data_IF_842353482975
#
_entry.id   IF_842353482975
#
_cell.length_a   1.000
_cell.length_b   1.000
_cell.length_c   1.000
_cell.angle_alpha   90.00
_cell.angle_beta   90.00
_cell.angle_gamma   90.00
#
_symmetry.space_group_name_H-M   'P 1'
#
loop_
_entity.id
_entity.type
_entity.pdbx_description
1 polymer ?
#
# COMPACT_ATOMS: atom_id res chain seq x y z
N UNK A 1 -58.89 -9.01 -33.46
CA UNK A 1 -58.72 -8.41 -32.15
C UNK A 1 -57.46 -8.74 -31.62
N UNK A 2 -56.56 -8.98 -31.51
CA UNK A 2 -55.44 -8.78 -30.25
C UNK A 2 -53.99 -7.79 -30.85
N UNK A 3 -54.04 -6.79 -30.02
CA UNK A 3 -53.30 -5.47 -29.30
C UNK A 3 -53.03 -4.75 -29.19
N UNK A 4 -53.96 -5.09 -27.87
CA UNK A 4 -53.74 -4.98 -25.92
C UNK A 4 -52.44 -4.98 -25.13
N UNK A 5 -51.96 -6.30 -25.84
CA UNK A 5 -50.83 -6.75 -24.59
C UNK A 5 -49.38 -5.74 -24.84
N UNK A 6 -49.04 -5.71 -26.05
CA UNK A 6 -47.90 -5.11 -26.38
C UNK A 6 -47.52 -3.91 -26.00
N UNK A 7 -48.43 -2.70 -25.87
CA UNK A 7 -48.48 -1.67 -25.19
C UNK A 7 -48.23 -1.58 -23.65
N UNK A 8 -48.79 -2.34 -22.87
CA UNK A 8 -48.86 -2.85 -21.69
C UNK A 8 -47.03 -2.83 -21.31
N UNK A 9 -46.67 -4.04 -21.87
CA UNK A 9 -45.22 -4.55 -21.81
C UNK A 9 -44.17 -3.44 -22.27
N UNK A 10 -44.41 -2.52 -23.24
CA UNK A 10 -43.63 -1.29 -23.53
C UNK A 10 -43.68 0.05 -22.72
N UNK A 11 -44.78 -0.09 -22.04
CA UNK A 11 -45.47 1.10 -21.15
C UNK A 11 -44.40 0.23 -19.93
N UNK A 12 -44.22 -0.48 -19.41
CA UNK A 12 -43.92 -1.24 -18.37
C UNK A 12 -42.15 -1.59 -18.00
N UNK A 13 -41.85 -1.84 -19.75
CA UNK A 13 -40.55 -1.65 -20.09
C UNK A 13 -40.20 -0.41 -19.95
N UNK A 14 -40.70 1.06 -20.05
CA UNK A 14 -40.19 2.12 -20.10
C UNK A 14 -40.67 3.06 -18.58
N UNK A 15 -41.61 2.11 -17.87
CA UNK A 15 -41.18 2.46 -16.41
C UNK A 15 -40.36 2.00 -15.44
N UNK A 16 -39.97 0.61 -16.38
CA UNK A 16 -39.04 0.29 -15.50
C UNK A 16 -37.49 0.39 -15.65
N UNK A 17 -37.24 1.05 -17.07
CA UNK A 17 -36.15 1.90 -17.09
C UNK A 17 -36.17 3.47 -16.70
N UNK A 18 -37.33 4.12 -17.00
CA UNK A 18 -37.70 5.26 -15.89
C UNK A 18 -37.73 4.97 -13.96
N UNK A 19 -37.62 4.06 -13.72
CA UNK A 19 -37.52 3.98 -12.38
C UNK A 19 -35.91 3.51 -12.29
N UNK A 20 -35.55 2.95 -13.06
CA UNK A 20 -34.13 2.82 -12.61
C UNK A 20 -33.42 4.06 -13.34
N UNK A 21 -34.14 4.84 -14.20
CA UNK A 21 -33.08 6.24 -14.24
C UNK A 21 -33.45 7.43 -12.51
N UNK A 22 -34.28 7.45 -12.42
CA UNK A 22 -35.43 8.04 -11.50
C UNK A 22 -35.05 7.53 -9.87
N UNK A 23 -34.37 6.07 -9.58
CA UNK A 23 -33.62 5.80 -8.77
C UNK A 23 -32.02 6.52 -8.49
N UNK A 24 -31.94 7.22 -8.19
CA UNK A 24 -30.65 7.96 -7.66
C UNK A 24 -30.47 7.01 -6.60
N UNK A 25 -30.28 6.24 -7.22
CA UNK A 25 -29.38 5.18 -5.85
C UNK A 25 -27.90 4.47 -6.49
N UNK A 26 -26.83 5.16 -5.83
CA UNK A 26 -26.01 4.67 -6.40
C UNK A 26 -25.65 3.49 -6.14
N UNK A 27 -25.97 2.43 -7.19
CA UNK A 27 -25.61 1.17 -7.28
C UNK A 27 -24.04 1.17 -6.79
N UNK A 28 -24.45 0.40 -5.58
CA UNK A 28 -22.96 -0.15 -4.74
C UNK A 28 -22.22 -1.15 -6.22
N UNK A 29 -21.00 -0.50 -6.87
CA UNK A 29 -20.40 -0.75 -7.57
C UNK A 29 -19.50 -2.21 -7.08
N UNK A 30 -19.35 -2.35 -5.60
CA UNK A 30 -18.54 -3.67 -5.01
C UNK A 30 -18.85 -5.07 -5.70
N UNK A 31 -20.52 -5.11 -5.53
CA UNK A 31 -20.91 -7.08 -6.14
C UNK A 31 -20.43 -7.00 -7.76
N UNK A 32 -20.53 -5.84 -8.59
CA UNK A 32 -19.97 -5.69 -10.36
C UNK A 32 -18.88 -5.84 -10.03
N UNK A 33 -17.48 -5.67 -9.64
CA UNK A 33 -16.51 -5.18 -9.33
C UNK A 33 -15.71 -6.48 -8.86
N UNK A 34 -16.49 -6.97 -8.19
CA UNK A 34 -15.72 -8.54 -7.50
C UNK A 34 -15.98 -9.36 -8.77
N UNK A 35 -17.49 -9.72 -9.33
CA UNK A 35 -18.08 -10.39 -10.83
C UNK A 35 -16.61 -10.15 -11.61
N UNK A 36 -16.43 -9.04 -12.19
CA UNK A 36 -15.49 -8.06 -12.75
C UNK A 36 -14.00 -9.13 -12.83
N UNK A 37 -13.83 -9.18 -11.58
CA UNK A 37 -12.47 -9.56 -10.79
C UNK A 37 -11.78 -10.74 -11.17
N UNK A 38 -13.32 -11.71 -11.30
CA UNK A 38 -13.07 -13.08 -11.71
C UNK A 38 -13.42 -13.51 -12.81
N UNK A 39 -13.64 -12.35 -13.98
CA UNK A 39 -13.92 -12.40 -15.45
C UNK A 39 -12.84 -13.40 -16.09
N UNK A 40 -13.01 -13.93 -16.79
CA UNK A 40 -12.11 -14.31 -17.66
C UNK A 40 -11.30 -13.92 -18.86
N UNK A 41 -11.80 -12.65 -19.77
CA UNK A 41 -11.20 -11.51 -19.97
C UNK A 41 -10.44 -10.45 -19.14
N UNK A 42 -8.46 -10.84 -18.95
CA UNK A 42 -7.94 -9.91 -18.39
C UNK A 42 -8.05 -8.46 -18.30
N UNK A 43 -8.62 -7.91 -19.83
CA UNK A 43 -8.48 -6.27 -19.83
C UNK A 43 -10.05 -5.97 -18.81
N UNK A 44 -10.79 -7.49 -18.48
CA UNK A 44 -11.83 -7.04 -17.63
C UNK A 44 -11.67 -6.70 -16.46
N UNK A 45 -10.39 -8.20 -15.78
CA UNK A 45 -9.95 -7.77 -14.40
C UNK A 45 -8.84 -6.48 -14.53
N UNK A 46 -8.41 -6.00 -15.23
CA UNK A 46 -7.59 -4.82 -15.13
C UNK A 46 -8.47 -4.26 -15.07
N UNK A 47 -9.41 -3.32 -15.44
CA UNK A 47 -10.30 -2.61 -15.66
C UNK A 47 -11.22 -2.48 -14.14
N UNK A 48 -11.24 -3.71 -13.81
CA UNK A 48 -12.08 -3.87 -12.43
C UNK A 48 -11.06 -3.27 -11.50
N UNK A 49 -9.73 -3.53 -11.32
CA UNK A 49 -8.64 -3.32 -10.14
C UNK A 49 -8.35 -2.27 -10.19
N UNK A 50 -8.60 -1.58 -11.63
CA UNK A 50 -8.12 -0.11 -11.23
C UNK A 50 -9.40 0.68 -10.96
N UNK A 51 -10.68 0.25 -11.33
CA UNK A 51 -11.60 0.99 -10.59
C UNK A 51 -11.94 1.21 -9.09
N UNK A 52 -11.44 -0.43 -8.51
CA UNK A 52 -11.18 -0.61 -6.85
C UNK A 52 -10.06 0.43 -6.47
N UNK A 53 -8.93 0.26 -7.34
CA UNK A 53 -7.51 1.29 -6.65
C UNK A 53 -8.00 2.86 -6.82
N UNK A 54 -9.45 3.41 -7.55
CA UNK A 54 -9.74 5.03 -7.00
C UNK A 54 -10.87 4.80 -6.40
N UNK A 55 -11.52 3.56 -5.94
CA UNK A 55 -13.03 3.77 -5.15
C UNK A 55 -12.90 4.03 -3.71
N UNK A 56 -13.07 4.98 -3.04
CA UNK A 56 -12.88 5.09 -1.63
C UNK A 56 -13.88 4.31 -0.34
N UNK A 57 -13.72 3.30 -0.85
CA UNK A 57 -14.62 2.43 -0.38
C UNK A 57 -13.47 1.06 0.63
N UNK A 58 -13.54 0.98 1.92
CA UNK A 58 -13.32 0.18 2.79
C UNK A 58 -12.88 -1.89 2.57
N UNK A 59 -13.97 -1.85 1.70
CA UNK A 59 -14.24 -3.24 0.86
C UNK A 59 -12.97 -3.38 -0.22
N UNK A 60 -12.48 -2.36 -0.63
CA UNK A 60 -11.62 -2.48 -1.63
C UNK A 60 -10.33 -3.23 -1.52
N UNK A 61 -10.26 -2.87 -0.09
CA UNK A 61 -8.68 -3.12 0.49
C UNK A 61 -8.99 -5.68 0.30
N UNK A 62 -10.10 -5.48 0.53
CA UNK A 62 -10.27 -7.10 0.48
C UNK A 62 -10.23 -7.43 -0.99
N UNK A 63 -10.99 -6.97 -1.92
CA UNK A 63 -10.75 -7.49 -3.07
C UNK A 63 -9.64 -7.34 -3.93
N UNK A 64 -8.69 -5.96 -2.96
CA UNK A 64 -7.24 -6.28 -3.93
C UNK A 64 -6.45 -6.85 -3.35
N UNK A 65 -6.89 -7.20 -1.64
CA UNK A 65 -5.61 -8.27 -1.66
C UNK A 65 -5.55 -9.70 -2.14
N UNK A 66 -7.10 -10.34 -2.70
CA UNK A 66 -7.23 -11.65 -3.18
C UNK A 66 -7.03 -11.38 -4.42
N UNK A 67 -7.06 -10.19 -5.07
CA UNK A 67 -6.40 -10.41 -6.33
C UNK A 67 -4.78 -10.09 -6.56
N UNK A 68 -4.54 -10.00 -5.45
CA UNK A 68 -2.35 -9.92 -4.94
C UNK A 68 -2.15 -11.10 -4.96
N UNK A 69 -3.02 -12.17 -3.88
CA UNK A 69 -2.58 -13.72 -3.82
C UNK A 69 -2.85 -14.44 -4.60
N UNK A 70 -4.06 -14.10 -5.25
CA UNK A 70 -5.11 -15.25 -6.35
C UNK A 70 -4.05 -15.17 -7.79
N UNK A 71 -4.33 -13.78 -8.24
CA UNK A 71 -3.86 -13.69 -9.85
C UNK A 71 -1.93 -13.17 -10.11
N UNK A 72 -1.29 -14.23 -10.32
CA UNK A 72 0.04 -13.76 -10.77
C UNK A 72 -0.04 -12.53 -11.95
N UNK A 73 -1.00 -12.85 -12.89
CA UNK A 73 -0.90 -11.72 -13.97
C UNK A 73 -1.60 -10.05 -13.42
N UNK A 74 -2.05 -10.21 -12.54
CA UNK A 74 -2.40 -8.80 -12.09
C UNK A 74 -1.81 -8.53 -10.50
N UNK A 75 -0.97 -9.30 -9.90
CA UNK A 75 -0.41 -9.30 -8.85
C UNK A 75 0.24 -7.53 -8.52
N UNK A 76 0.81 -7.12 -9.47
CA UNK A 76 1.92 -6.54 -9.48
C UNK A 76 0.91 -5.25 -9.71
N UNK A 77 0.10 -5.10 -10.61
CA UNK A 77 -1.76 -4.05 -10.23
C UNK A 77 -1.83 -3.67 -9.45
N UNK A 78 -2.58 -5.04 -8.73
CA UNK A 78 -2.90 -5.33 -7.19
C UNK A 78 -1.96 -4.57 -6.16
N UNK A 79 -0.90 -4.66 -6.26
CA UNK A 79 0.19 -4.39 -5.08
C UNK A 79 0.30 -2.84 -5.70
N UNK A 80 0.12 -2.26 -6.24
CA UNK A 80 0.20 -0.99 -6.92
C UNK A 80 -0.56 0.02 -6.58
N UNK A 81 -1.89 -0.76 -6.27
CA UNK A 81 -2.97 0.14 -5.71
C UNK A 81 -3.24 -0.08 -4.44
N UNK A 82 -2.79 -0.92 -3.93
CA UNK A 82 -3.11 -1.47 -2.21
C UNK A 82 -1.78 -0.05 -1.85
N UNK A 83 -0.55 -0.05 -2.68
CA UNK A 83 0.07 1.56 -2.20
C UNK A 83 -0.49 2.84 -2.44
N UNK A 84 -0.97 2.58 -3.22
CA UNK A 84 -1.54 4.03 -3.43
C UNK A 84 -2.79 4.45 -2.37
N UNK A 85 -3.65 3.39 -2.19
CA UNK A 85 -4.83 3.23 -1.02
C UNK A 85 -4.00 3.94 0.32
N UNK A 86 -2.92 2.93 0.75
CA UNK A 86 -1.95 3.39 1.98
C UNK A 86 -1.96 4.82 1.99
N UNK A 87 -1.12 5.29 0.37
CA UNK A 87 -0.83 6.69 0.91
C UNK A 87 -1.80 7.70 0.84
N UNK A 88 -2.81 7.19 0.60
CA UNK A 88 -4.12 8.50 0.59
C UNK A 88 -5.07 8.44 1.81
N UNK A 89 -5.56 6.92 2.08
CA UNK A 89 -6.26 6.70 3.52
C UNK A 89 -5.41 6.95 4.75
N UNK A 90 -4.99 7.73 4.81
CA UNK A 90 -4.01 8.48 6.40
C UNK A 90 -5.15 8.05 6.95
N UNK A 91 -5.03 7.57 8.36
CA UNK A 91 -5.85 7.13 9.21
C UNK A 91 -5.56 7.51 10.68
N UNK A 92 -5.92 7.91 11.33
CA UNK A 92 -5.58 8.23 12.59
C UNK A 92 -5.69 7.05 13.74
N UNK A 93 -6.83 5.90 13.07
CA UNK A 93 -6.69 4.45 13.67
C UNK A 93 -5.35 3.88 13.77
N UNK A 94 -5.26 3.42 14.99
CA UNK A 94 -3.78 2.07 15.16
C UNK A 94 -4.16 1.51 15.45
N UNK A 95 -3.61 0.39 15.11
CA UNK A 95 -3.26 -0.09 13.99
C UNK A 95 -3.65 0.62 12.26
N UNK A 96 -3.14 0.98 11.59
CA UNK A 96 -3.48 1.17 10.47
C UNK A 96 -4.23 -0.17 9.77
N UNK A 97 -5.44 -0.17 9.04
CA UNK A 97 -5.96 -1.20 9.04
C UNK A 97 -5.29 -1.88 7.29
N UNK A 98 -4.63 -0.70 6.62
CA UNK A 98 -4.10 -0.92 5.49
C UNK A 98 -3.13 -1.51 5.83
N UNK A 99 -1.92 -0.88 6.56
CA UNK A 99 -0.49 -2.03 7.12
C UNK A 99 -0.48 -2.67 7.59
N UNK A 100 -1.53 -2.88 8.70
CA UNK A 100 -1.71 -4.44 9.34
C UNK A 100 -2.17 -5.46 8.40
N UNK A 101 -3.00 -5.27 7.59
CA UNK A 101 -3.45 -6.06 6.59
C UNK A 101 -2.18 -6.78 5.39
N UNK A 102 -1.16 -5.32 4.63
CA UNK A 102 -0.42 -5.80 3.95
C UNK A 102 1.50 -6.40 5.53
N UNK A 103 0.98 -5.77 6.76
CA UNK A 103 2.18 -6.44 7.31
C UNK A 103 2.00 -7.98 7.65
N UNK A 104 0.38 -8.63 7.84
CA UNK A 104 0.27 -10.13 7.70
C UNK A 104 0.53 -10.49 6.10
N UNK A 105 0.40 -9.98 5.28
CA UNK A 105 0.44 -11.12 4.12
C UNK A 105 2.28 -11.13 3.90
N UNK A 106 3.29 -10.27 4.56
CA UNK A 106 5.00 -10.09 4.45
C UNK A 106 5.57 -11.36 5.59
N UNK A 107 4.50 -11.84 6.95
CA UNK A 107 4.82 -12.33 7.76
C UNK A 107 3.95 -13.76 7.81
N UNK A 108 3.24 -13.56 6.98
CA UNK A 108 2.34 -15.56 6.97
C UNK A 108 3.61 -16.31 5.79
N UNK A 109 3.74 -17.39 6.97
CA UNK A 109 4.79 -18.72 6.06
C UNK A 109 4.00 -18.96 5.55
N UNK A 110 2.65 -19.45 4.91
CA UNK A 110 1.96 -20.14 4.37
C UNK A 110 2.01 -19.25 2.78
N UNK A 111 2.53 -18.30 2.78
CA UNK A 111 2.31 -17.45 1.39
C UNK A 111 3.52 -17.42 0.67
N UNK A 112 3.47 -17.37 -0.75
CA UNK A 112 4.92 -17.59 -1.43
C UNK A 112 5.64 -16.71 -0.84
N UNK A 113 7.44 -16.49 -0.93
CA UNK A 113 8.55 -15.87 -0.90
C UNK A 113 8.22 -14.54 -1.62
N UNK A 114 7.49 -14.51 -3.10
CA UNK A 114 7.40 -13.67 -3.90
C UNK A 114 6.38 -13.29 -3.16
N UNK A 115 5.65 -13.52 -2.97
CA UNK A 115 3.93 -12.40 -2.78
C UNK A 115 4.20 -11.59 -0.90
N UNK A 116 4.93 -12.36 -0.07
CA UNK A 116 5.58 -12.09 1.26
C UNK A 116 6.61 -10.64 0.93
N UNK A 117 7.48 -11.11 0.02
CA UNK A 117 8.39 -10.12 -0.70
C UNK A 117 8.31 -8.45 -0.89
N UNK A 118 7.10 -9.29 -2.31
CA UNK A 118 6.06 -7.70 -2.35
C UNK A 118 5.32 -7.06 -1.56
N UNK A 119 4.72 -7.62 -1.00
CA UNK A 119 3.96 -7.23 0.81
C UNK A 119 4.91 -6.16 1.50
N UNK A 120 6.62 -6.83 1.50
CA UNK A 120 7.83 -5.89 1.98
C UNK A 120 7.60 -4.83 1.54
N UNK A 121 8.09 -5.10 0.01
CA UNK A 121 7.92 -3.90 -0.58
C UNK A 121 6.92 -3.20 -0.98
N UNK A 122 5.88 -3.15 -0.63
CA UNK A 122 4.27 -2.35 -0.35
C UNK A 122 4.71 -1.33 0.79
N UNK A 123 4.76 -2.06 2.23
CA UNK A 123 5.09 -1.66 3.25
C UNK A 123 6.38 -0.04 2.93
N UNK A 124 7.49 -0.95 2.23
CA UNK A 124 8.43 0.79 2.48
C UNK A 124 7.88 1.40 1.31
N UNK A 125 7.58 1.34 0.41
CA UNK A 125 6.67 1.97 -0.38
C UNK A 125 5.53 2.76 0.15
N UNK A 126 4.85 3.02 1.20
CA UNK A 126 3.78 3.36 1.89
C UNK A 126 4.08 4.38 2.91
N UNK A 127 5.31 4.12 3.60
CA UNK A 127 6.11 5.02 3.92
C UNK A 127 6.14 5.05 5.19
N UNK A 128 4.84 4.60 5.81
CA UNK A 128 4.28 4.68 7.34
C UNK A 128 5.37 3.42 8.12
N UNK A 129 5.93 4.49 8.71
CA UNK A 129 6.96 4.13 10.19
C UNK A 129 6.22 2.81 11.31
N UNK A 130 4.86 2.68 10.98
CA UNK A 130 3.93 1.51 12.04
C UNK A 130 4.27 -0.07 11.50
N UNK A 131 4.67 0.27 10.05
CA UNK A 131 5.08 -1.12 9.31
C UNK A 131 6.39 -1.74 10.04
N UNK A 132 7.54 -0.72 10.49
CA UNK A 132 9.01 -1.40 11.37
C UNK A 132 8.84 -2.67 12.01
N UNK A 133 7.75 -2.98 12.79
CA UNK A 133 7.85 -4.19 13.12
C UNK A 133 7.93 -5.35 12.58
N UNK A 134 6.82 -5.30 11.60
CA UNK A 134 6.77 -5.98 10.80
C UNK A 134 7.33 -6.36 9.83
N UNK A 135 8.21 -5.27 9.68
CA UNK A 135 9.59 -5.28 8.43
C UNK A 135 10.18 -6.14 8.92
N UNK A 136 11.22 -5.89 10.69
CA UNK A 136 11.83 -6.24 10.98
C UNK A 136 11.91 -7.77 10.91
N UNK A 137 10.51 -8.53 11.26
CA UNK A 137 10.32 -10.02 11.63
C UNK A 137 10.42 -9.95 9.98
N UNK A 138 9.48 -9.47 8.94
CA UNK A 138 10.23 -10.05 7.62
C UNK A 138 11.73 -9.94 7.51
N UNK A 139 12.48 -9.92 7.72
CA UNK A 139 13.84 -9.24 7.44
C UNK A 139 14.51 -10.59 7.99
N UNK A 140 13.88 -11.12 8.82
CA UNK A 140 14.62 -12.71 9.24
C UNK A 140 14.00 -13.53 9.67
N UNK A 141 12.85 -13.49 8.26
CA UNK A 141 11.52 -14.47 7.68
C UNK A 141 12.17 -15.70 6.93
N UNK A 142 11.52 -16.68 6.98
CA UNK A 142 11.97 -17.53 6.96
C UNK A 142 11.27 -18.65 5.64
N UNK A 143 11.03 -19.33 4.50
CA UNK A 143 10.56 -20.38 4.15
C UNK A 143 9.87 -21.46 4.68
N UNK A 144 9.22 -22.36 4.04
CA UNK A 144 8.41 -23.22 4.70
C UNK A 144 9.67 -24.69 5.34
N UNK A 145 10.34 -24.10 4.38
CA UNK A 145 11.28 -25.96 4.64
C UNK A 145 12.55 -25.50 5.42
N UNK A 146 12.48 -23.94 6.60
CA UNK A 146 13.33 -23.83 7.01
C UNK A 146 14.46 -22.71 6.91
N UNK A 147 14.74 -23.04 5.37
CA UNK A 147 15.78 -21.93 4.87
C UNK A 147 15.36 -20.59 4.72
N UNK A 148 16.35 -19.62 4.43
CA UNK A 148 16.19 -17.92 4.84
C UNK A 148 15.38 -17.77 3.13
N UNK A 149 14.25 -16.72 3.61
CA UNK A 149 13.61 -16.09 2.74
C UNK A 149 14.35 -14.80 2.40
N UNK A 150 15.72 -15.35 0.98
CA UNK A 150 16.94 -14.48 0.97
C UNK A 150 15.65 -12.79 -0.01
N UNK A 151 14.91 -13.13 -0.86
CA UNK A 151 14.36 -12.18 -1.85
C UNK A 151 13.46 -11.48 -0.62
N UNK A 152 12.55 -12.17 0.52
CA UNK A 152 11.47 -11.33 1.15
C UNK A 152 12.50 -10.45 2.32
N UNK A 153 13.94 -10.87 2.51
CA UNK A 153 14.75 -10.21 3.54
C UNK A 153 15.19 -9.33 3.13
N UNK A 154 15.75 -8.89 1.65
CA UNK A 154 16.29 -8.16 1.01
C UNK A 154 15.02 -7.07 0.73
N UNK A 155 14.06 -7.13 0.13
CA UNK A 155 12.87 -6.31 0.38
C UNK A 155 12.68 -5.69 1.49
N UNK A 156 12.60 -6.72 2.67
CA UNK A 156 12.11 -6.07 4.12
C UNK A 156 13.67 -5.10 4.38
N UNK A 157 14.68 -5.64 3.84
CA UNK A 157 15.79 -4.55 4.65
C UNK A 157 15.66 -3.09 3.72
N UNK A 158 15.76 -3.51 2.34
CA UNK A 158 15.49 -2.00 1.97
C UNK A 158 14.12 -0.97 2.30
N UNK A 159 13.10 -1.58 2.42
CA UNK A 159 11.93 -1.13 3.48
C UNK A 159 12.27 -0.55 4.26
N UNK A 160 12.93 -1.06 5.25
CA UNK A 160 13.47 -0.21 6.45
C UNK A 160 14.04 0.36 6.44
N UNK A 161 15.31 0.69 5.48
CA UNK A 161 16.20 1.73 4.78
C UNK A 161 15.17 3.15 4.54
N UNK A 162 14.71 2.95 3.72
CA UNK A 162 13.70 4.06 3.09
C UNK A 162 12.94 4.46 4.08
N UNK A 163 12.30 3.60 5.04
CA UNK A 163 11.61 4.18 6.42
C UNK A 163 13.05 4.96 7.71
N UNK A 164 13.90 4.71 7.16
CA UNK A 164 14.99 5.49 7.96
C UNK A 164 15.00 4.33 9.12
N UNK A 165 15.21 3.39 9.31
CA UNK A 165 15.08 2.01 10.32
C UNK A 165 16.25 1.50 9.79
N UNK A 166 17.58 2.36 10.20
CA UNK A 166 18.72 1.57 10.15
C UNK A 166 19.45 1.05 10.99
N UNK A 167 19.47 -0.40 11.05
CA UNK A 167 20.15 -1.36 12.28
C UNK A 167 21.28 -1.23 12.37
N UNK A 168 21.95 -0.01 12.38
CA UNK A 168 23.68 0.61 12.77
C UNK A 168 23.96 1.18 11.76
N UNK A 169 25.19 2.25 11.81
CA UNK A 169 25.25 3.36 10.43
C UNK A 169 25.55 2.66 9.78
N UNK A 170 25.28 3.03 8.33
CA UNK A 170 26.13 2.97 7.21
C UNK A 170 27.64 3.11 7.25
N UNK A 171 28.72 3.32 7.15
CA UNK A 171 29.92 3.62 6.97
C UNK A 171 30.29 4.83 6.44
N UNK A 172 29.24 5.31 5.67
CA UNK A 172 29.82 6.73 5.66
C UNK A 172 29.00 7.48 6.38
N UNK A 173 28.25 7.26 7.23
CA UNK A 173 27.61 8.43 8.31
C UNK A 173 28.66 8.04 9.39
N UNK A 174 29.26 9.34 9.94
CA UNK A 174 29.84 9.55 10.87
C UNK A 174 29.28 9.00 12.18
N UNK A 175 29.21 8.37 12.71
CA UNK A 175 28.57 7.66 13.94
C UNK A 175 28.72 9.03 14.84
N UNK A 176 27.50 9.32 16.03
CA UNK A 176 27.21 10.26 16.54
C UNK A 176 28.19 9.50 17.60
N UNK A 177 29.40 9.38 18.02
CA UNK A 177 30.22 9.02 18.80
C UNK A 177 29.00 9.62 20.11
N UNK A 178 28.99 9.01 21.18
CA UNK A 178 28.35 9.66 22.60
C UNK A 178 29.68 10.44 22.79
N UNK A 179 29.33 12.53 22.81
CA UNK A 179 30.13 13.63 22.85
C UNK A 179 30.29 13.55 24.24
N UNK A 180 30.64 12.71 24.92
CA UNK A 180 30.60 12.84 26.60
C UNK A 180 32.58 13.05 26.49
N UNK A 181 33.06 12.20 25.55
CA UNK A 181 34.31 12.07 25.62
C UNK A 181 35.15 12.84 25.08
N UNK A 182 34.53 13.83 24.23
CA UNK A 182 35.22 13.97 22.68
C UNK A 182 35.77 15.64 23.48
N UNK A 183 37.01 16.09 23.47
CA UNK A 183 37.16 17.38 23.28
C UNK A 183 36.70 17.75 22.54
N UNK A 184 35.83 18.66 22.15
CA UNK A 184 35.81 19.97 21.16
C UNK A 184 36.53 21.06 21.16
N UNK A 185 37.37 20.73 19.91
CA UNK A 185 38.23 22.05 19.72
C UNK A 185 37.49 23.20 19.54
N UNK A 186 37.41 24.11 20.48
CA UNK A 186 36.02 25.22 20.51
C UNK A 186 37.61 25.77 19.63
N UNK A 187 36.80 26.14 18.01
CA UNK A 187 37.98 27.11 17.25
C UNK A 187 38.07 28.32 18.26
N UNK A 188 39.18 29.10 17.94
CA UNK A 188 39.19 30.90 18.58
C UNK A 188 38.22 31.55 17.89
N UNK A 189 37.37 32.20 18.93
CA UNK A 189 36.43 33.13 18.37
C UNK A 189 37.92 34.30 17.40
N UNK A 190 37.51 34.61 16.48
CA UNK A 190 38.27 35.52 15.76
C UNK A 190 38.26 36.86 16.47
N UNK A 191 39.15 37.55 16.33
CA UNK A 191 39.58 38.88 17.75
C UNK A 191 37.78 40.12 16.42
N UNK A 192 37.65 40.19 16.78
CA UNK A 192 36.71 41.67 16.41
C UNK A 192 37.48 42.49 15.55
N UNK A 193 36.85 42.22 14.16
CA UNK A 193 37.40 43.47 13.23
C UNK A 193 37.73 45.26 13.69
N UNK A 194 38.61 45.43 14.25
CA UNK A 194 39.01 46.89 14.62
C UNK A 194 37.76 47.68 15.02
N UNK A 195 37.95 48.30 16.41
CA UNK A 195 37.68 49.41 16.50
C UNK A 195 38.83 50.58 16.15
N UNK A 196 39.84 50.73 15.27
CA UNK A 196 40.64 52.03 14.86
C UNK A 196 40.35 52.69 13.43
N UNK A 197 39.49 53.36 13.45
CA UNK A 197 39.87 54.93 13.10
C UNK A 197 38.45 55.56 13.20
N UNK A 198 38.02 56.46 13.72
CA UNK A 198 37.67 57.56 13.86
C UNK A 198 38.13 58.31 15.00
N UNK A 199 39.38 59.31 15.14
CA UNK A 199 39.29 60.65 15.10
C UNK A 199 39.13 61.15 14.18
#
# INVERSE_FOLDING_TARGET
>A
MPRRRSAVSLLQGLLALLVVLAAGCAIDPMPRLNEAIEAEDVEVRRAAVLTLANLNDSRTLIALTEVFEDDDELRDMAATALVKKGREQVTDQKPDPIIDGIAALANNVHLSEIVRARAAWMLGEIGDREAIPALKTASAGKLSNGDNATLLREQATQALEKLGYQKDGRPFEIPICSIEDQTLTLLPIPEPIGEQAEQ
#
